data_IF_575334742654
#
_entry.id   IF_575334742654
#
_cell.length_a   1.000
_cell.length_b   1.000
_cell.length_c   1.000
_cell.angle_alpha   90.00
_cell.angle_beta   90.00
_cell.angle_gamma   90.00
#
_symmetry.space_group_name_H-M   'P 1'
#
loop_
_entity.id
_entity.type
_entity.pdbx_description
1 polymer ?
#
# COMPACT_ATOMS: atom_id res chain seq x y z
N UNK A 1 -2.00 2.35 25.49
CA UNK A 1 -2.01 3.54 24.77
C UNK A 1 -1.03 3.47 23.91
N UNK A 2 -1.18 4.02 22.27
CA UNK A 2 -0.17 4.01 21.85
C UNK A 2 0.50 5.24 21.93
N UNK A 3 1.32 5.08 22.59
CA UNK A 3 2.37 6.26 22.41
C UNK A 3 2.96 6.52 20.62
N UNK A 4 2.51 7.67 20.61
CA UNK A 4 3.33 8.51 18.96
C UNK A 4 4.77 9.35 19.40
N UNK A 5 5.64 8.38 18.55
CA UNK A 5 7.00 8.83 18.49
C UNK A 5 6.88 9.78 17.26
N UNK A 6 7.85 11.27 18.05
CA UNK A 6 7.98 12.10 16.75
C UNK A 6 9.32 10.94 15.13
N UNK A 7 8.94 12.03 14.15
CA UNK A 7 9.33 10.85 13.04
C UNK A 7 11.07 11.05 13.62
N UNK A 8 11.56 12.37 13.81
CA UNK A 8 12.65 12.41 14.13
C UNK A 8 13.74 11.55 14.81
N UNK A 9 12.41 11.24 16.12
CA UNK A 9 12.92 9.99 17.44
C UNK A 9 13.50 9.18 16.88
N UNK A 10 12.34 8.31 15.62
CA UNK A 10 11.89 7.22 15.05
C UNK A 10 13.40 6.92 14.08
N UNK A 11 14.10 7.87 13.23
CA UNK A 11 15.35 7.88 12.35
C UNK A 11 16.32 7.85 13.34
N UNK A 12 16.38 8.39 14.32
CA UNK A 12 17.40 8.66 15.13
C UNK A 12 17.94 7.03 15.91
N UNK A 13 16.74 6.70 16.17
CA UNK A 13 16.65 4.96 16.95
C UNK A 13 16.81 4.26 15.86
N UNK A 14 16.63 4.26 14.89
CA UNK A 14 16.78 3.53 13.47
C UNK A 14 18.15 3.64 12.99
N UNK A 15 18.60 4.29 13.21
CA UNK A 15 20.28 4.77 12.82
C UNK A 15 20.98 4.43 13.85
N UNK A 16 20.85 4.10 14.73
CA UNK A 16 21.90 3.49 15.98
C UNK A 16 21.51 2.49 15.88
N UNK A 17 21.10 1.56 15.46
CA UNK A 17 20.68 -0.01 14.95
C UNK A 17 21.34 -0.40 13.58
N UNK A 18 21.45 0.33 12.33
CA UNK A 18 21.30 0.03 11.33
C UNK A 18 22.80 1.35 10.67
N UNK A 19 23.26 2.01 11.18
CA UNK A 19 24.60 2.52 10.76
C UNK A 19 25.77 2.86 11.94
N UNK A 20 24.94 2.20 13.42
CA UNK A 20 25.97 2.21 14.34
C UNK A 20 26.19 0.95 14.90
N UNK A 21 25.31 -0.54 14.30
CA UNK A 21 25.12 -1.57 14.31
C UNK A 21 25.20 -2.04 15.84
N UNK A 22 24.50 -1.02 16.90
CA UNK A 22 23.87 -1.62 17.62
C UNK A 22 22.63 -2.40 18.22
N UNK A 23 22.85 -3.37 18.87
CA UNK A 23 21.64 -3.86 19.30
C UNK A 23 20.19 -3.29 19.51
N UNK A 24 19.19 -4.03 18.70
CA UNK A 24 17.47 -3.63 19.19
C UNK A 24 17.51 -3.45 20.86
N UNK A 25 17.58 -4.77 21.74
CA UNK A 25 17.04 -4.57 22.55
C UNK A 25 18.18 -3.30 23.35
N UNK A 26 19.71 -3.41 23.14
CA UNK A 26 20.00 -2.19 24.02
C UNK A 26 19.72 -0.83 23.58
N UNK A 27 19.27 -0.54 22.38
CA UNK A 27 18.41 0.29 21.86
C UNK A 27 17.38 1.09 22.66
N UNK A 28 16.78 0.22 22.54
CA UNK A 28 15.15 0.36 23.18
C UNK A 28 15.42 0.42 24.83
N UNK A 29 16.41 -0.57 25.37
CA UNK A 29 16.17 -0.43 27.04
C UNK A 29 16.48 1.32 27.32
N UNK A 30 18.14 1.73 26.33
CA UNK A 30 18.36 2.78 26.89
C UNK A 30 17.21 4.43 26.37
N UNK A 31 16.71 4.00 25.41
CA UNK A 31 15.44 5.06 25.06
C UNK A 31 14.20 4.97 25.43
N UNK A 32 13.96 3.99 26.39
CA UNK A 32 12.66 3.88 27.78
C UNK A 32 11.77 3.23 26.38
N UNK A 33 11.89 2.31 24.91
CA UNK A 33 10.70 1.76 24.19
C UNK A 33 10.47 0.89 24.47
N UNK A 34 9.96 0.35 23.31
CA UNK A 34 9.47 -1.35 23.06
C UNK A 34 10.60 -1.53 21.98
N UNK A 35 11.18 -2.73 22.35
CA UNK A 35 12.16 -3.73 21.77
C UNK A 35 10.88 -3.91 20.21
N UNK A 36 9.36 -4.20 20.29
CA UNK A 36 8.80 -4.68 19.08
C UNK A 36 8.57 -3.30 18.27
N UNK A 37 8.41 -2.07 18.86
CA UNK A 37 8.59 -1.01 18.02
C UNK A 37 9.73 -0.41 17.58
N UNK A 38 10.98 -1.06 17.73
CA UNK A 38 11.67 -0.61 16.88
C UNK A 38 12.30 -1.50 16.47
N UNK A 39 11.95 -3.36 16.07
CA UNK A 39 12.26 -3.70 15.35
C UNK A 39 11.18 -3.40 14.30
N UNK A 40 10.14 -3.02 14.35
CA UNK A 40 9.08 -2.66 13.58
C UNK A 40 9.58 -1.21 12.21
N UNK A 41 10.27 -0.48 13.53
CA UNK A 41 10.90 0.94 12.53
C UNK A 41 12.16 0.43 11.79
N UNK A 42 12.96 -0.74 12.17
CA UNK A 42 14.02 -1.14 11.41
C UNK A 42 13.67 -1.64 10.27
N UNK A 43 12.72 -2.77 10.67
CA UNK A 43 12.08 -3.44 9.25
C UNK A 43 11.95 -2.66 8.34
N UNK A 44 10.70 -1.29 8.54
CA UNK A 44 10.46 -0.66 7.75
C UNK A 44 11.18 0.08 6.90
N UNK A 45 12.27 0.64 7.98
CA UNK A 45 13.47 1.69 7.24
C UNK A 45 14.53 0.92 6.09
N UNK A 46 14.76 -0.54 6.52
CA UNK A 46 15.39 -1.63 5.21
C UNK A 46 14.59 -1.87 4.36
N UNK A 47 13.04 -1.82 4.14
CA UNK A 47 12.62 -1.88 2.95
C UNK A 47 12.82 -0.44 2.06
N UNK A 48 13.23 -0.73 1.08
CA UNK A 48 13.71 0.89 0.03
C UNK A 48 12.38 1.44 0.06
N UNK A 49 12.34 2.56 0.07
CA UNK A 49 11.16 3.91 0.04
C UNK A 49 10.51 3.48 -1.47
N UNK A 50 11.62 3.53 -2.70
CA UNK A 50 11.00 3.09 -3.58
C UNK A 50 10.10 1.88 -3.67
N UNK A 51 10.48 0.69 -2.99
CA UNK A 51 9.52 -0.20 -2.95
C UNK A 51 8.08 0.07 -2.30
N UNK A 52 7.96 1.00 -1.38
CA UNK A 52 6.42 0.93 -0.85
C UNK A 52 5.98 1.88 -1.81
N UNK A 53 6.50 3.17 -2.34
CA UNK A 53 5.79 4.08 -3.37
C UNK A 53 5.25 3.16 -4.51
N UNK A 54 6.03 2.33 -4.81
CA UNK A 54 5.52 1.25 -6.27
C UNK A 54 5.01 0.21 -5.69
N UNK A 55 4.54 -0.15 -4.89
CA UNK A 55 3.69 -1.15 -4.49
C UNK A 55 1.91 -0.07 -4.42
N UNK A 56 2.03 1.63 -3.79
CA UNK A 56 0.90 1.91 -3.80
C UNK A 56 0.48 2.47 -5.20
N UNK A 57 1.53 2.84 -6.08
CA UNK A 57 0.93 3.29 -7.49
C UNK A 57 0.29 2.10 -7.92
N UNK A 58 1.55 0.17 -7.69
CA UNK A 58 0.53 -0.98 -8.66
C UNK A 58 -0.86 -1.13 -8.01
N UNK A 59 -1.07 -0.53 -6.28
CA UNK A 59 -2.59 -0.75 -6.32
C UNK A 59 -3.50 0.38 -6.77
N UNK A 60 -3.01 1.64 -7.14
CA UNK A 60 -3.65 2.27 -7.61
C UNK A 60 -4.09 2.06 -8.80
N UNK A 61 -3.09 1.58 -9.63
CA UNK A 61 -3.39 1.54 -11.11
C UNK A 61 -3.93 -0.11 -11.54
N UNK A 62 -4.06 -0.89 -10.11
CA UNK A 62 -5.16 -2.26 -10.25
C UNK A 62 -6.31 -1.97 -9.72
N UNK A 63 -6.97 -0.95 -9.32
CA UNK A 63 -8.10 -0.25 -8.78
C UNK A 63 -9.05 -0.20 -9.95
N UNK A 64 -8.09 1.23 -10.54
CA UNK A 64 -8.12 1.85 -12.23
C UNK A 64 -8.42 1.02 -13.30
N UNK A 65 -7.47 -0.16 -13.43
CA UNK A 65 -7.69 -1.26 -14.43
C UNK A 65 -8.56 -1.87 -14.20
N UNK A 66 -9.41 -2.35 -13.01
CA UNK A 66 -10.64 -2.84 -12.96
C UNK A 66 -11.85 -2.45 -12.91
N UNK A 67 -12.06 -0.96 -12.39
CA UNK A 67 -12.75 0.35 -13.37
C UNK A 67 -13.27 0.26 -14.64
N UNK A 68 -11.87 0.87 -15.03
CA UNK A 68 -12.02 0.79 -17.08
C UNK A 68 -12.68 -0.85 -17.29
N UNK A 69 -12.17 -1.85 -16.74
CA UNK A 69 -12.49 -3.04 -17.18
C UNK A 69 -14.41 -3.35 -17.31
N UNK A 70 -14.57 -3.42 -15.92
CA UNK A 70 -16.09 -3.00 -15.50
C UNK A 70 -17.10 -2.05 -16.46
N UNK A 71 -16.22 -0.88 -16.46
CA UNK A 71 -17.24 0.14 -17.73
C UNK A 71 -17.26 -0.78 -19.34
N UNK A 72 -16.32 -1.12 -19.47
CA UNK A 72 -16.04 -1.60 -20.71
C UNK A 72 -16.96 -2.61 -20.68
N UNK A 73 -16.73 -3.47 -19.81
CA UNK A 73 -17.86 -4.80 -19.97
C UNK A 73 -19.50 -4.56 -19.60
N UNK A 74 -19.99 -3.23 -19.25
CA UNK A 74 -21.19 -2.30 -19.10
C UNK A 74 -21.43 -2.30 -20.52
N UNK A 75 -20.47 -1.73 -21.73
CA UNK A 75 -20.77 -1.04 -22.62
C UNK A 75 -21.15 -1.74 -23.75
N UNK A 76 -20.34 -3.15 -23.38
CA UNK A 76 -20.80 -4.16 -24.32
C UNK A 76 -21.78 -4.94 -23.72
N UNK A 77 -22.28 -5.09 -22.92
CA UNK A 77 -23.47 -5.83 -22.66
C UNK A 77 -24.42 -4.66 -23.07
N UNK A 78 -24.73 -3.45 -22.72
CA UNK A 78 -25.80 -2.68 -23.47
C UNK A 78 -25.59 -2.52 -25.14
N UNK A 79 -24.93 -2.83 -25.79
CA UNK A 79 -24.54 -2.59 -27.16
C UNK A 79 -25.03 -4.15 -27.48
N UNK A 80 -24.99 -5.38 -26.73
CA UNK A 80 -25.44 -6.22 -27.26
C UNK A 80 -27.13 -6.57 -27.06
N UNK A 81 -27.37 -5.83 -25.81
CA UNK A 81 -28.59 -5.76 -25.70
C UNK A 81 -29.69 -4.64 -26.12
N UNK A 82 -29.17 -3.50 -27.03
CA UNK A 82 -29.81 -2.67 -27.84
C UNK A 82 -29.98 -3.38 -29.85
N UNK A 83 -28.31 -4.16 -29.99
CA UNK A 83 -28.60 -4.50 -30.98
C UNK A 83 -29.83 -6.18 -30.97
N UNK A 84 -30.11 -6.43 -29.89
CA UNK A 84 -31.17 -7.98 -29.72
C UNK A 84 -32.38 -7.20 -29.81
N UNK A 85 -32.58 -5.81 -29.30
CA UNK A 85 -34.02 -5.34 -29.45
C UNK A 85 -34.62 -4.70 -30.52
N UNK A 86 -33.47 -4.33 -31.26
CA UNK A 86 -33.80 -3.76 -32.92
C UNK A 86 -33.94 -4.70 -33.80
N UNK A 87 -32.94 -6.10 -33.67
CA UNK A 87 -33.19 -7.34 -34.54
C UNK A 87 -35.40 -7.79 -33.89
N UNK A 88 -35.81 -7.58 -33.44
CA UNK A 88 -36.76 -8.06 -32.73
C UNK A 88 -37.85 -7.22 -33.21
N UNK A 89 -37.68 -5.90 -33.15
CA UNK A 89 -38.70 -4.49 -33.91
C UNK A 89 -38.99 -4.58 -35.30
N UNK A 90 -38.08 -5.50 -36.09
CA UNK A 90 -37.95 -5.77 -37.32
C UNK A 90 -38.55 -7.04 -37.91
N UNK A 91 -39.06 -8.04 -36.94
CA UNK A 91 -39.47 -9.08 -36.77
C UNK A 91 -40.99 -9.18 -36.64
N UNK A 92 -41.87 -7.96 -35.62
CA UNK A 92 -43.06 -7.99 -35.95
C UNK A 92 -43.61 -7.33 -37.29
#
# INVERSE_FOLDING_TARGET
MNKKYPDEFKKEAVRQVVEKGYSVPDVSKRLGISDKSLYYWVTKAKVPASQSAEQEEIRKLKAELKRVTEQRNILKEAAVYVASESKKSTRS
#
